data_IF_756074988936
#
_entry.id   IF_756074988936
#
_cell.length_a   1.000
_cell.length_b   1.000
_cell.length_c   1.000
_cell.angle_alpha   90.00
_cell.angle_beta   90.00
_cell.angle_gamma   90.00
#
_symmetry.space_group_name_H-M   'P 1'
#
loop_
_entity.id
_entity.type
_entity.pdbx_description
1 polymer ?
#
# COMPACT_ATOMS: atom_id res chain seq x y z
N UNK A 1 20.91 2.54 -11.84
CA UNK A 1 21.85 2.73 -12.73
C UNK A 1 21.42 2.68 -14.45
N UNK A 2 22.16 3.58 -14.88
CA UNK A 2 21.00 3.84 -15.97
C UNK A 2 21.71 3.23 -17.45
N UNK A 3 20.16 2.27 -18.56
CA UNK A 3 21.24 1.01 -18.97
C UNK A 3 22.06 1.62 -20.13
N UNK A 4 22.32 3.28 -20.39
CA UNK A 4 23.31 4.01 -21.25
C UNK A 4 24.60 3.53 -20.50
N UNK A 5 24.88 3.71 -18.73
CA UNK A 5 26.47 3.65 -18.41
C UNK A 5 26.38 2.16 -18.77
N UNK A 6 25.37 1.07 -18.35
CA UNK A 6 25.91 -0.32 -18.28
C UNK A 6 26.69 -0.63 -20.14
N UNK A 7 25.99 -0.25 -21.39
CA UNK A 7 26.01 -0.32 -22.64
C UNK A 7 27.64 0.69 -22.52
N UNK A 8 28.04 1.35 -22.54
CA UNK A 8 28.99 1.76 -22.79
C UNK A 8 30.35 0.85 -21.66
N UNK A 9 29.73 0.40 -20.68
CA UNK A 9 30.97 -0.38 -19.59
C UNK A 9 30.78 -1.84 -20.74
N UNK A 10 30.33 -2.27 -21.07
CA UNK A 10 30.19 -3.40 -22.07
C UNK A 10 30.93 -3.46 -23.38
N UNK A 11 30.10 -2.27 -23.79
CA UNK A 11 30.69 -2.14 -25.02
C UNK A 11 32.97 -1.73 -25.15
N UNK A 12 32.82 -1.10 -23.61
CA UNK A 12 34.42 -0.69 -23.79
C UNK A 12 35.27 -2.64 -23.54
N UNK A 13 34.79 -3.39 -22.39
CA UNK A 13 35.29 -4.33 -22.21
C UNK A 13 34.61 -5.50 -23.40
N UNK A 14 34.07 -5.38 -24.46
CA UNK A 14 34.07 -6.26 -25.65
C UNK A 14 35.31 -5.69 -27.18
N UNK A 15 35.39 -4.44 -26.46
CA UNK A 15 36.28 -3.87 -27.85
C UNK A 15 37.65 -3.94 -27.06
N UNK A 16 37.97 -4.47 -25.80
CA UNK A 16 39.29 -4.75 -25.57
C UNK A 16 39.73 -5.85 -25.86
N UNK A 17 40.97 -5.63 -26.72
CA UNK A 17 41.96 -6.52 -27.29
C UNK A 17 42.40 -7.56 -26.56
N UNK A 18 42.14 -7.72 -25.13
CA UNK A 18 42.52 -8.89 -24.52
C UNK A 18 41.27 -9.61 -24.75
N UNK A 19 40.08 -9.29 -24.90
CA UNK A 19 38.94 -9.94 -25.29
C UNK A 19 38.32 -10.56 -27.15
N UNK A 20 39.64 -10.58 -27.47
CA UNK A 20 39.53 -10.69 -29.35
C UNK A 20 38.58 -11.15 -29.70
N UNK A 21 37.99 -12.72 -29.16
CA UNK A 21 37.28 -13.37 -29.43
C UNK A 21 35.91 -13.29 -29.28
N UNK A 22 35.95 -11.85 -28.66
CA UNK A 22 34.19 -11.71 -27.78
C UNK A 22 33.85 -10.20 -28.71
N UNK A 23 34.29 -9.66 -29.25
CA UNK A 23 34.58 -8.30 -30.58
C UNK A 23 33.59 -8.55 -31.73
N UNK A 24 32.96 -9.84 -31.73
CA UNK A 24 31.87 -10.41 -32.35
C UNK A 24 30.64 -9.91 -32.06
N UNK A 25 30.55 -10.22 -30.37
CA UNK A 25 29.19 -9.69 -29.94
C UNK A 25 28.74 -8.27 -29.71
N UNK A 26 29.72 -7.36 -30.09
CA UNK A 26 29.73 -6.02 -29.34
C UNK A 26 28.00 -5.88 -30.36
N UNK A 27 27.20 -5.17 -29.66
CA UNK A 27 25.53 -5.19 -30.78
C UNK A 27 25.70 -3.90 -30.97
N UNK A 28 25.04 -3.53 -31.95
CA UNK A 28 24.46 -2.12 -33.07
C UNK A 28 23.67 -1.84 -32.46
N UNK A 29 23.13 -0.62 -32.47
CA UNK A 29 22.02 0.06 -32.56
C UNK A 29 20.81 -0.46 -31.89
N UNK A 30 20.52 -1.09 -33.45
CA UNK A 30 19.25 -2.07 -33.60
C UNK A 30 19.01 -3.40 -32.74
N UNK A 31 20.41 -3.45 -32.32
CA UNK A 31 20.36 -4.72 -31.51
C UNK A 31 20.08 -4.26 -30.19
N UNK A 32 20.43 -3.20 -29.50
CA UNK A 32 20.20 -2.35 -27.95
C UNK A 32 18.84 -2.17 -28.10
N UNK A 33 17.99 -1.92 -29.39
CA UNK A 33 16.92 -1.16 -29.00
C UNK A 33 15.66 -2.18 -28.33
N UNK A 34 16.04 -3.59 -28.60
CA UNK A 34 15.12 -4.41 -27.61
C UNK A 34 15.60 -4.29 -26.31
N UNK A 35 16.61 -5.00 -26.00
CA UNK A 35 17.14 -4.47 -24.55
C UNK A 35 16.95 -3.33 -23.67
N UNK A 36 17.27 -2.00 -24.62
CA UNK A 36 16.22 -0.26 -24.52
C UNK A 36 15.25 -0.26 -23.63
N UNK A 37 14.39 -0.81 -24.41
CA UNK A 37 12.62 -0.56 -24.31
C UNK A 37 12.15 -1.86 -23.39
N UNK A 38 12.96 -3.19 -22.96
CA UNK A 38 13.01 -4.28 -22.26
C UNK A 38 13.06 -3.30 -20.34
N UNK A 39 13.96 -2.43 -20.41
CA UNK A 39 14.39 -2.08 -19.61
C UNK A 39 13.27 -0.92 -19.11
N UNK A 40 13.21 -0.10 -20.10
CA UNK A 40 11.81 0.27 -19.91
C UNK A 40 10.64 0.08 -19.16
N UNK A 41 10.46 -0.68 -19.72
CA UNK A 41 9.14 -1.66 -18.99
C UNK A 41 9.58 -2.34 -17.56
N UNK A 42 10.69 -2.38 -17.54
CA UNK A 42 11.17 -3.32 -16.36
C UNK A 42 11.22 -2.11 -14.83
N UNK A 43 11.84 -0.69 -15.45
CA UNK A 43 11.50 0.45 -14.40
C UNK A 43 10.16 0.61 -13.60
N UNK A 44 9.20 0.42 -14.83
CA UNK A 44 7.85 0.39 -13.79
C UNK A 44 7.72 -0.45 -12.57
N UNK A 45 7.73 -1.54 -12.94
CA UNK A 45 7.61 -2.16 -11.39
C UNK A 45 8.67 -2.24 -10.52
N UNK A 46 10.43 -2.18 -10.86
CA UNK A 46 10.94 -1.93 -9.97
C UNK A 46 10.92 -0.54 -9.13
N UNK A 47 10.33 0.82 -9.44
CA UNK A 47 10.09 1.49 -8.75
C UNK A 47 9.20 1.50 -7.96
N UNK A 48 8.27 0.80 -8.46
CA UNK A 48 6.91 0.21 -7.07
C UNK A 48 7.35 -0.49 -6.71
N UNK A 49 8.31 -1.78 -6.57
CA UNK A 49 8.78 -2.45 -5.60
C UNK A 49 9.88 -1.28 -4.81
N UNK A 50 10.13 -0.51 -5.08
CA UNK A 50 11.35 0.31 -3.99
C UNK A 50 10.17 1.07 -3.84
N UNK A 51 9.10 1.61 -3.85
CA UNK A 51 8.17 2.22 -3.11
C UNK A 51 7.67 1.49 -2.08
N UNK A 52 7.27 0.50 -2.26
CA UNK A 52 6.62 -0.75 -1.58
C UNK A 52 7.71 -1.10 -0.21
N UNK A 53 8.42 -1.12 -0.49
CA UNK A 53 9.73 -1.41 0.40
C UNK A 53 10.10 -1.06 1.27
N UNK A 54 10.14 0.99 0.89
CA UNK A 54 10.46 2.01 1.75
C UNK A 54 10.28 2.53 2.82
N UNK A 55 8.66 1.87 2.94
CA UNK A 55 8.34 2.87 3.71
C UNK A 55 8.15 1.68 5.18
N UNK A 56 8.47 2.74 6.23
CA UNK A 56 8.28 2.04 7.65
C UNK A 56 6.78 2.00 8.76
N UNK A 57 5.63 3.05 7.67
CA UNK A 57 4.63 2.69 7.69
C UNK A 57 3.68 1.82 7.13
N UNK A 58 2.19 1.16 7.21
CA UNK A 58 1.74 0.50 6.79
C UNK A 58 1.29 0.44 4.77
N UNK A 59 2.25 -0.06 4.06
CA UNK A 59 2.61 -0.10 2.97
C UNK A 59 0.98 -0.73 2.19
N UNK A 60 0.41 -1.78 3.72
CA UNK A 60 -0.65 -2.43 2.81
C UNK A 60 -1.77 -1.30 2.64
N UNK A 61 -2.21 -0.25 3.06
CA UNK A 61 -3.20 0.36 2.59
C UNK A 61 -3.15 1.13 1.37
N UNK A 62 -1.68 1.34 0.63
CA UNK A 62 -0.97 1.92 -0.74
C UNK A 62 -1.23 0.77 -2.12
N UNK A 63 -0.93 -0.49 -1.00
CA UNK A 63 -0.78 -1.83 -1.85
C UNK A 63 -2.24 -1.74 -3.00
N UNK A 64 -3.41 -1.86 -3.17
CA UNK A 64 -4.50 -1.49 -4.07
C UNK A 64 -4.21 -0.31 -4.91
N UNK A 65 -3.73 0.98 -4.59
CA UNK A 65 -4.02 1.78 -5.49
C UNK A 65 -2.18 1.56 -6.06
N UNK A 66 -1.85 1.07 -5.37
CA UNK A 66 -0.21 1.35 -6.39
C UNK A 66 -0.34 0.41 -7.72
N UNK A 67 -0.98 -0.80 -7.35
CA UNK A 67 -1.21 -1.68 -8.32
C UNK A 67 -1.75 -1.09 -9.48
N UNK A 68 -3.03 -0.41 -8.90
CA UNK A 68 -3.99 0.11 -10.59
C UNK A 68 -3.00 1.40 -11.23
N UNK A 69 -2.51 2.11 -10.55
CA UNK A 69 -1.15 2.92 -11.45
C UNK A 69 -0.78 1.71 -12.00
N UNK A 70 -0.03 0.75 -11.48
CA UNK A 70 1.26 0.53 -13.16
C UNK A 70 0.42 -0.53 -13.97
N UNK A 71 -1.42 -0.63 -13.45
CA UNK A 71 -1.88 -1.02 -14.42
C UNK A 71 -1.93 -0.16 -15.77
N UNK A 72 -2.40 1.62 -15.35
CA UNK A 72 -2.59 2.36 -16.52
C UNK A 72 -1.37 2.49 -16.63
N UNK A 73 0.24 2.43 -16.10
CA UNK A 73 1.52 3.25 -16.56
C UNK A 73 1.39 1.66 -17.68
N UNK A 74 1.28 0.88 -17.33
CA UNK A 74 1.48 -0.12 -18.79
C UNK A 74 0.87 -0.44 -19.75
N UNK A 75 -0.64 -0.08 -19.74
CA UNK A 75 -1.25 0.23 -20.60
C UNK A 75 -0.82 1.48 -21.57
N UNK A 76 -0.75 2.49 -21.26
CA UNK A 76 0.11 3.83 -21.43
C UNK A 76 1.62 2.90 -22.33
N UNK A 77 2.40 2.28 -21.68
CA UNK A 77 3.47 1.97 -22.47
C UNK A 77 3.89 0.87 -23.44
N UNK A 78 2.15 0.24 -23.56
CA UNK A 78 2.14 -0.93 -24.44
C UNK A 78 1.85 -0.26 -25.84
N UNK A 79 0.80 1.42 -25.96
CA UNK A 79 0.78 1.78 -26.75
C UNK A 79 2.04 2.56 -27.24
N UNK A 80 2.57 2.99 -26.56
CA UNK A 80 3.98 3.80 -27.22
C UNK A 80 4.74 2.51 -27.07
N UNK A 81 4.75 1.33 -27.18
CA UNK A 81 5.98 0.23 -27.88
C UNK A 81 5.48 -0.78 -28.08
N UNK A 82 5.42 -0.87 -29.49
CA UNK A 82 3.98 -1.76 -30.36
C UNK A 82 5.59 -3.33 -29.99
N UNK A 83 6.45 -3.05 -29.99
CA UNK A 83 7.11 -4.75 -30.33
C UNK A 83 6.96 -5.19 -29.52
N UNK A 84 6.97 -4.62 -27.97
CA UNK A 84 6.79 -5.15 -26.66
C UNK A 84 5.31 -5.34 -25.91
N UNK A 85 4.20 -5.13 -27.04
CA UNK A 85 3.00 -5.31 -26.61
C UNK A 85 2.69 -6.75 -26.15
N UNK A 86 3.20 -7.79 -26.64
CA UNK A 86 3.30 -9.18 -25.66
C UNK A 86 3.68 -9.50 -24.35
N UNK A 87 5.00 -8.98 -24.57
CA UNK A 87 5.72 -9.30 -23.63
C UNK A 87 5.11 -8.08 -22.10
N UNK A 88 4.23 -6.73 -22.66
CA UNK A 88 3.66 -5.92 -21.70
C UNK A 88 2.53 -6.23 -21.15
N UNK A 89 1.74 -6.88 -22.21
CA UNK A 89 0.53 -8.04 -21.92
C UNK A 89 0.45 -9.15 -21.20
N UNK A 90 2.16 -9.54 -20.81
CA UNK A 90 2.31 -10.91 -20.24
C UNK A 90 1.86 -10.49 -18.74
N UNK A 91 2.47 -9.41 -18.81
CA UNK A 91 2.54 -8.43 -17.42
C UNK A 91 1.89 -8.12 -16.34
N UNK A 92 0.76 -7.22 -17.88
CA UNK A 92 -0.80 -6.57 -17.24
C UNK A 92 -1.42 -7.63 -16.66
N UNK A 93 -1.67 -9.36 -17.07
CA UNK A 93 -2.58 -10.41 -17.11
C UNK A 93 -1.97 -10.51 -15.71
N UNK A 94 -0.50 -10.84 -15.47
CA UNK A 94 -0.30 -11.28 -14.36
C UNK A 94 -0.33 -10.57 -13.08
N UNK A 95 -0.43 -9.20 -13.33
CA UNK A 95 -0.63 -8.12 -12.34
C UNK A 95 -1.88 -7.68 -12.03
N UNK A 96 -3.47 -7.91 -12.96
CA UNK A 96 -4.34 -7.94 -12.71
C UNK A 96 -4.63 -8.93 -11.93
N UNK A 97 -4.47 -10.10 -11.91
CA UNK A 97 -4.64 -11.64 -11.41
C UNK A 97 -3.93 -10.90 -9.99
N UNK A 98 -2.72 -10.39 -9.80
CA UNK A 98 -2.74 -10.36 -8.12
C UNK A 98 -3.47 -9.15 -7.75
N UNK A 99 -3.49 -7.91 -8.22
CA UNK A 99 -4.47 -7.09 -7.83
C UNK A 99 -6.02 -7.52 -7.84
N UNK A 100 -6.57 -8.46 -8.50
CA UNK A 100 -7.96 -9.26 -7.99
C UNK A 100 -8.07 -9.98 -6.44
N UNK A 101 -6.53 -10.84 -6.48
CA UNK A 101 -6.10 -11.90 -5.37
C UNK A 101 -6.34 -11.03 -4.29
N UNK A 102 -5.86 -10.08 -4.31
CA UNK A 102 -5.03 -9.22 -3.56
C UNK A 102 -6.48 -8.24 -2.58
N UNK A 103 -7.13 -7.82 -3.71
CA UNK A 103 -7.99 -6.82 -2.92
C UNK A 103 -9.64 -7.85 -2.07
N UNK A 104 -9.40 -9.44 -2.30
CA UNK A 104 -9.80 -9.83 -1.55
C UNK A 104 -9.54 -10.21 0.08
N UNK A 105 -8.16 -9.90 0.47
CA UNK A 105 -7.40 -10.35 1.16
C UNK A 105 -7.99 -9.15 2.46
N UNK A 106 -8.92 -9.87 3.76
CA UNK A 106 -8.87 -9.20 4.77
C UNK A 106 -8.06 -7.78 4.83
N UNK A 107 -7.33 -8.45 5.24
CA UNK A 107 -5.57 -6.95 5.66
C UNK A 107 -5.83 -5.83 5.13
N UNK A 108 -5.83 -5.58 3.72
CA UNK A 108 -5.43 -4.75 2.96
C UNK A 108 -7.13 -3.78 2.95
N UNK A 109 -7.91 -4.11 2.99
CA UNK A 109 -9.39 -3.80 3.03
C UNK A 109 -9.52 -2.67 4.55
N UNK A 110 -8.92 -3.17 5.78
CA UNK A 110 -9.14 -3.37 7.03
C UNK A 110 -7.98 -1.83 7.07
N UNK A 111 -6.36 -2.08 6.94
CA UNK A 111 -5.44 -1.44 6.80
C UNK A 111 -6.22 0.23 5.81
N UNK A 112 -6.56 -0.24 4.79
CA UNK A 112 -7.58 1.08 3.64
C UNK A 112 -8.79 2.02 4.55
N UNK A 113 -9.07 1.38 5.47
CA UNK A 113 -10.20 1.77 6.14
C UNK A 113 -9.89 2.49 7.45
N UNK A 114 -8.47 1.48 8.26
CA UNK A 114 -8.01 2.16 9.44
C UNK A 114 -7.12 3.42 8.94
N UNK A 115 -6.81 3.61 8.10
CA UNK A 115 -6.11 5.06 7.62
C UNK A 115 -7.27 6.00 7.26
N UNK A 116 -6.65 6.99 7.61
CA UNK A 116 -7.48 8.59 7.95
C UNK A 116 -7.79 9.35 6.64
N UNK A 117 -6.46 8.97 5.85
CA UNK A 117 -6.25 9.89 4.60
C UNK A 117 -6.88 8.90 3.43
N UNK A 118 -7.93 7.69 3.62
CA UNK A 118 -7.86 6.63 2.60
C UNK A 118 -8.77 6.30 2.79
N UNK A 119 -9.41 5.82 4.08
CA UNK A 119 -10.66 5.17 4.56
C UNK A 119 -11.80 4.62 3.18
N UNK A 120 -12.45 5.15 2.73
CA UNK A 120 -13.19 4.32 1.44
C UNK A 120 -12.86 4.95 0.32
N UNK A 121 -12.18 5.71 0.15
CA UNK A 121 -12.19 7.06 -1.05
C UNK A 121 -11.38 5.98 -2.03
N UNK A 122 -10.65 5.06 -1.99
CA UNK A 122 -10.09 3.98 -3.04
C UNK A 122 -11.24 3.78 -3.78
N UNK A 123 -12.02 2.92 -3.23
CA UNK A 123 -13.16 2.21 -3.54
C UNK A 123 -14.23 3.08 -3.97
N UNK A 124 -14.13 4.34 -3.63
CA UNK A 124 -15.27 5.34 -4.17
C UNK A 124 -14.72 5.95 -5.75
N UNK A 125 -13.32 5.86 -5.40
CA UNK A 125 -13.08 6.20 -6.95
C UNK A 125 -13.01 5.21 -8.42
N UNK A 126 -12.83 3.90 -7.59
CA UNK A 126 -13.01 2.49 -8.63
C UNK A 126 -14.41 2.02 -8.83
N UNK A 127 -15.41 2.98 -8.11
CA UNK A 127 -16.56 2.80 -7.96
C UNK A 127 -17.11 0.84 -8.20
N UNK A 128 -16.27 0.92 -6.68
CA UNK A 128 -16.09 -0.34 -6.39
C UNK A 128 -17.45 -0.61 -4.94
N UNK A 129 -18.79 -0.59 -5.17
CA UNK A 129 -20.02 -0.54 -3.87
C UNK A 129 -19.97 -2.09 -3.38
N UNK A 130 -19.69 -2.94 -3.94
CA UNK A 130 -19.46 -3.99 -3.18
C UNK A 130 -17.98 -4.52 -2.26
N UNK A 131 -17.36 -4.07 -2.52
CA UNK A 131 -16.04 -3.99 -1.66
C UNK A 131 -15.88 -2.69 -0.61
N UNK A 132 -16.89 -1.77 -0.66
CA UNK A 132 -17.00 -0.76 0.19
C UNK A 132 -17.93 -1.75 1.33
N UNK A 133 -19.19 -2.19 0.73
CA UNK A 133 -20.14 -2.75 1.46
C UNK A 133 -19.25 -3.76 2.45
N UNK A 134 -18.53 -5.26 1.88
CA UNK A 134 -17.67 -6.29 2.34
C UNK A 134 -16.31 -5.59 3.62
N UNK A 135 -15.60 -4.32 2.77
CA UNK A 135 -15.04 -4.03 4.04
C UNK A 135 -15.61 -3.22 5.11
N UNK A 136 -16.50 -2.60 4.78
CA UNK A 136 -17.54 -2.21 6.33
C UNK A 136 -18.03 -3.81 7.12
N UNK A 137 -18.73 -4.51 6.78
CA UNK A 137 -19.32 -5.27 7.45
C UNK A 137 -18.02 -5.92 8.49
N UNK A 138 -16.43 -5.90 7.50
CA UNK A 138 -15.37 -6.80 7.71
C UNK A 138 -14.82 -5.87 9.37
N UNK A 139 -14.70 -4.74 8.66
CA UNK A 139 -14.66 -3.62 10.05
C UNK A 139 -15.46 -3.49 11.44
N UNK A 140 -17.05 -4.06 10.93
CA UNK A 140 -18.03 -4.18 11.95
C UNK A 140 -18.23 -4.92 13.18
N UNK A 141 -17.53 -6.46 11.91
CA UNK A 141 -17.03 -7.65 13.19
C UNK A 141 -16.25 -7.65 13.46
N UNK A 142 -15.03 -7.07 13.13
CA UNK A 142 -14.23 -6.96 14.02
C UNK A 142 -14.02 -6.36 15.46
N UNK A 143 -14.85 -4.91 15.06
CA UNK A 143 -15.08 -3.89 16.33
C UNK A 143 -15.73 -4.95 17.26
N UNK A 144 -16.80 -5.79 17.01
CA UNK A 144 -17.27 -5.82 17.48
C UNK A 144 -16.67 -7.42 18.63
N UNK A 145 -16.02 -8.25 17.67
CA UNK A 145 -15.10 -9.03 17.94
C UNK A 145 -14.37 -8.30 19.16
N UNK A 146 -13.41 -7.45 19.16
CA UNK A 146 -13.04 -6.70 20.12
C UNK A 146 -13.59 -6.65 21.71
N UNK A 147 -14.62 -5.54 21.02
CA UNK A 147 -15.52 -5.41 22.43
C UNK A 147 -15.89 -6.32 23.08
N UNK A 148 -16.38 -7.33 22.51
CA UNK A 148 -16.82 -9.25 23.15
C UNK A 148 -15.37 -9.72 24.07
N UNK A 149 -14.52 -9.21 23.76
CA UNK A 149 -13.08 -9.54 24.38
C UNK A 149 -12.87 -8.79 25.38
N UNK A 150 -12.69 -7.50 25.17
CA UNK A 150 -12.69 -6.43 26.38
C UNK A 150 -13.63 -6.78 27.54
N UNK A 151 -14.61 -6.89 27.39
CA UNK A 151 -15.77 -7.46 28.39
C UNK A 151 -15.68 -8.46 29.35
N UNK A 152 -14.50 -9.34 28.50
CA UNK A 152 -14.91 -10.88 29.38
C UNK A 152 -13.19 -10.50 30.14
N UNK A 153 -12.35 -9.76 29.57
CA UNK A 153 -11.28 -9.53 30.60
C UNK A 153 -11.01 -8.83 31.77
N UNK A 154 -11.94 -7.81 32.03
CA UNK A 154 -12.61 -6.80 32.93
C UNK A 154 -13.26 -7.35 33.76
N UNK A 155 -13.53 -8.91 34.09
CA UNK A 155 -14.13 -9.68 35.05
C UNK A 155 -13.31 -10.21 35.98
N UNK A 156 -11.60 -10.36 35.64
CA UNK A 156 -10.67 -11.46 36.36
C UNK A 156 -9.76 -10.19 37.31
N UNK A 157 -9.64 -8.81 36.94
CA UNK A 157 -8.31 -8.23 37.77
C UNK A 157 -9.68 -6.83 38.25
N UNK A 158 -9.77 -7.14 39.66
CA UNK A 158 -9.94 -5.64 40.50
C UNK A 158 -8.44 -5.84 41.89
N UNK A 159 -7.46 -5.14 41.47
CA UNK A 159 -6.93 -4.50 42.96
C UNK A 159 -5.48 -4.60 42.67
N UNK A 160 -4.74 -3.72 42.04
CA UNK A 160 -3.45 -3.15 43.05
C UNK A 160 -2.93 -1.51 42.53
N UNK A 161 -2.49 -0.93 43.34
CA UNK A 161 -1.98 0.14 43.96
C UNK A 161 -1.85 1.57 43.24
N UNK A 162 -2.67 2.78 43.30
CA UNK A 162 -2.32 4.38 43.11
C UNK A 162 -0.85 4.78 43.18
N UNK A 163 -0.22 4.84 42.10
CA UNK A 163 1.13 5.71 42.01
C UNK A 163 1.26 7.21 41.55
N UNK A 164 1.84 7.87 41.81
CA UNK A 164 1.65 9.21 41.43
C UNK A 164 1.82 9.95 39.70
N UNK A 165 0.82 10.30 39.39
CA UNK A 165 1.32 10.81 37.84
C UNK A 165 1.99 11.89 38.17
N UNK A 166 2.92 12.05 36.41
CA UNK A 166 3.99 13.01 36.60
C UNK A 166 3.50 14.24 35.77
N UNK A 167 4.09 15.68 35.77
CA UNK A 167 3.49 16.35 34.84
C UNK A 167 3.40 16.30 33.16
N UNK A 168 3.58 14.77 32.43
CA UNK A 168 2.59 14.84 31.38
C UNK A 168 1.83 14.24 31.32
N UNK A 169 1.10 13.85 32.36
CA UNK A 169 0.02 13.16 32.27
C UNK A 169 -1.23 14.59 32.72
N UNK A 170 -0.45 15.65 33.22
CA UNK A 170 -1.30 16.58 33.22
C UNK A 170 -1.55 17.92 32.00
N UNK A 171 -0.22 17.27 31.56
CA UNK A 171 -0.50 17.85 29.63
C UNK A 171 -1.61 17.34 29.09
N UNK A 172 -2.07 16.19 29.37
CA UNK A 172 -2.93 15.33 28.94
C UNK A 172 -4.07 15.79 29.21
N UNK A 173 -4.36 15.85 30.81
CA UNK A 173 -5.49 16.16 31.07
C UNK A 173 -6.33 17.34 31.02
N UNK A 174 -6.20 18.12 29.85
CA UNK A 174 -7.34 19.34 29.48
C UNK A 174 -7.95 18.83 28.16
N UNK A 175 -8.02 17.65 27.58
CA UNK A 175 -8.77 17.24 26.62
C UNK A 175 -10.12 16.52 27.39
N UNK A 176 -11.07 17.22 27.75
CA UNK A 176 -11.94 16.02 28.50
C UNK A 176 -12.84 16.74 28.12
N UNK A 177 -13.39 15.83 26.84
CA UNK A 177 -15.07 15.70 26.32
C UNK A 177 -15.53 14.30 26.42
N UNK A 178 -16.48 14.35 27.09
CA UNK A 178 -17.71 13.48 27.69
C UNK A 178 -18.29 12.33 26.70
N UNK A 179 -17.26 10.77 26.79
CA UNK A 179 -17.28 9.82 26.06
C UNK A 179 -18.55 9.68 25.60
N UNK A 180 -19.32 9.12 24.49
CA UNK A 180 -20.66 8.36 24.54
C UNK A 180 -20.68 6.84 25.12
N UNK A 181 -21.27 6.43 25.56
CA UNK A 181 -21.09 4.97 26.27
C UNK A 181 -22.68 4.08 25.64
N UNK A 182 -23.07 4.81 24.70
CA UNK A 182 -24.25 4.32 24.21
C UNK A 182 -24.54 4.23 22.43
N UNK A 183 -23.44 4.48 22.03
CA UNK A 183 -23.44 4.20 20.41
C UNK A 183 -22.93 3.08 19.99
N UNK A 184 -23.79 2.60 18.70
CA UNK A 184 -23.67 1.28 18.48
C UNK A 184 -21.89 1.18 17.53
N UNK A 185 -21.22 0.35 17.24
CA UNK A 185 -20.07 -0.07 16.71
C UNK A 185 -20.60 0.80 15.08
N UNK A 186 -21.45 0.60 14.46
CA UNK A 186 -21.93 0.95 13.34
C UNK A 186 -22.23 2.83 13.52
N UNK A 187 -22.49 3.33 14.37
CA UNK A 187 -22.70 4.70 14.51
C UNK A 187 -21.41 5.35 15.04
N UNK A 188 -20.37 4.74 15.51
CA UNK A 188 -19.17 4.72 15.67
C UNK A 188 -17.93 4.73 14.53
N UNK A 189 -18.55 3.51 13.71
CA UNK A 189 -17.60 4.15 12.11
C UNK A 189 -18.36 4.53 11.10
N UNK A 190 -19.67 4.98 11.45
CA UNK A 190 -19.81 5.62 10.62
C UNK A 190 -19.43 7.57 11.01
N UNK A 191 -19.24 7.68 12.32
CA UNK A 191 -18.95 9.03 12.78
C UNK A 191 -17.23 8.91 12.03
N UNK A 192 -16.43 8.13 12.62
CA UNK A 192 -15.15 8.26 11.92
C UNK A 192 -14.86 8.28 10.52
N UNK A 193 -16.39 7.69 9.38
CA UNK A 193 -15.69 7.96 8.06
C UNK A 193 -16.45 9.34 7.88
N UNK A 194 -17.55 10.11 8.70
CA UNK A 194 -17.48 11.43 8.23
C UNK A 194 -16.59 12.69 8.56
N UNK A 195 -15.90 11.96 9.64
CA UNK A 195 -15.10 12.86 10.05
C UNK A 195 -13.43 13.51 8.99
N UNK A 196 -13.94 15.15 8.81
CA UNK A 196 -12.86 16.01 7.53
C UNK A 196 -11.57 15.70 8.51
N UNK A 197 -11.55 15.60 9.44
CA UNK A 197 -10.13 16.56 10.49
C UNK A 197 -8.92 15.18 10.16
N UNK A 198 -7.66 15.54 9.69
CA UNK A 198 -6.23 15.24 10.24
C UNK A 198 -6.05 14.70 11.32
N UNK A 199 -6.41 14.52 12.35
CA UNK A 199 -6.49 13.39 13.90
C UNK A 199 -5.02 12.96 12.98
N UNK A 200 -3.90 12.86 13.33
CA UNK A 200 -2.40 12.72 13.74
C UNK A 200 -2.56 11.58 14.58
N UNK A 201 -3.63 10.82 15.03
CA UNK A 201 -3.90 9.60 16.32
C UNK A 201 -5.45 8.86 15.85
N UNK A 202 -5.46 8.07 14.91
CA UNK A 202 -6.00 6.68 14.87
C UNK A 202 -6.01 6.16 16.14
N UNK A 203 -5.10 6.46 17.14
CA UNK A 203 -5.38 6.29 18.29
C UNK A 203 -6.03 7.18 19.99
N UNK A 204 -6.31 8.51 19.31
CA UNK A 204 -7.30 9.03 19.80
C UNK A 204 -8.47 8.55 19.90
N UNK A 205 -9.16 8.15 18.89
CA UNK A 205 -10.91 7.70 18.94
C UNK A 205 -10.76 6.23 19.83
N UNK A 206 -9.35 5.11 19.97
CA UNK A 206 -9.32 3.92 20.28
C UNK A 206 -8.53 3.90 21.35
N UNK A 207 -8.07 5.18 22.26
CA UNK A 207 -7.39 4.84 23.00
C UNK A 207 -7.84 4.15 24.20
N UNK A 208 -7.47 3.04 24.80
CA UNK A 208 -8.07 2.21 26.08
C UNK A 208 -8.20 2.89 27.01
N UNK A 209 -9.20 2.54 27.81
CA UNK A 209 -9.90 2.72 29.08
C UNK A 209 -9.22 1.30 29.95
#
# INVERSE_FOLDING_TARGET
MNIDDCTQVMDSFLKDPACGDLSQYVLNEQEWLAPKQLSRVLEIPHNFQQLLSKEKTPTLCDFLPSFAQIIELWEELQRQLPKMRQSIQAGLSKIKDYHKHMARVPAYALAMVINPDMKFDYHHQQNDMDGRCWAKDMMIEKMQGYRAQAHTTNSEQTQAPQAQLSEAEAMFSHCQHRGPQDQSVEEELNAYLADPTFATTTLIYWQEK
#
